data_IF_766643705986
#
_entry.id   IF_766643705986
#
_cell.length_a   1.000
_cell.length_b   1.000
_cell.length_c   1.000
_cell.angle_alpha   90.00
_cell.angle_beta   90.00
_cell.angle_gamma   90.00
#
_symmetry.space_group_name_H-M   'P 1'
#
loop_
_entity.id
_entity.type
_entity.pdbx_description
1 polymer ?
#
# COMPACT_ATOMS: atom_id res chain seq x y z
N UNK A 1 15.35 -17.65 -5.44
CA UNK A 1 14.27 -16.15 -5.27
C UNK A 1 13.99 -15.18 -4.35
N UNK A 2 14.86 -14.16 -3.94
CA UNK A 2 15.44 -13.38 -3.17
C UNK A 2 14.60 -12.44 -3.92
N UNK A 3 13.63 -11.23 -2.78
CA UNK A 3 13.32 -10.25 -3.51
C UNK A 3 13.74 -8.98 -2.95
N UNK A 4 14.38 -8.37 -3.60
CA UNK A 4 15.08 -6.30 -3.31
C UNK A 4 13.94 -5.49 -3.20
N UNK A 5 13.87 -4.49 -2.68
CA UNK A 5 13.09 -3.59 -2.77
C UNK A 5 13.62 -1.85 -2.64
N UNK A 6 13.81 -1.46 -3.73
CA UNK A 6 14.83 -0.33 -3.87
C UNK A 6 14.11 0.67 -3.30
N UNK A 7 13.84 1.55 -2.30
CA UNK A 7 13.45 2.35 -1.69
C UNK A 7 13.21 3.61 -2.65
N UNK A 8 11.75 4.30 -2.99
CA UNK A 8 11.71 5.17 -3.82
C UNK A 8 12.01 6.49 -3.29
N UNK A 9 12.15 7.36 -3.34
CA UNK A 9 12.28 9.05 -2.60
C UNK A 9 10.54 9.37 -2.93
N UNK A 10 9.94 8.75 -3.55
CA UNK A 10 8.51 9.95 -3.97
C UNK A 10 7.65 8.49 -3.61
N UNK A 11 6.91 9.34 -2.63
CA UNK A 11 5.36 8.33 -2.21
C UNK A 11 4.55 8.13 -3.43
N UNK A 12 4.23 6.97 -3.62
CA UNK A 12 3.30 6.37 -4.76
C UNK A 12 2.06 5.59 -4.11
N UNK A 13 2.02 5.37 -2.81
CA UNK A 13 1.17 5.02 -2.37
C UNK A 13 0.42 6.27 -1.31
N UNK A 14 -1.45 6.37 -1.63
CA UNK A 14 -1.91 7.78 -0.46
C UNK A 14 -2.97 7.51 -0.67
N UNK A 15 -3.97 7.77 0.71
CA UNK A 15 -5.05 7.91 0.72
C UNK A 15 -5.62 8.96 0.29
N UNK A 16 -6.67 9.00 -0.08
CA UNK A 16 -7.62 10.02 -1.08
C UNK A 16 -8.60 11.18 0.30
N UNK A 17 -8.86 10.27 1.23
CA UNK A 17 -9.48 10.55 1.99
C UNK A 17 -9.01 10.21 3.62
N UNK A 18 -8.37 9.73 4.23
CA UNK A 18 -7.93 9.05 5.70
C UNK A 18 -9.11 9.10 6.47
N UNK A 19 -10.22 10.48 6.68
CA UNK A 19 -11.67 10.24 7.60
C UNK A 19 -12.91 8.66 6.97
N UNK A 20 -12.58 8.38 5.35
CA UNK A 20 -13.32 7.38 4.68
C UNK A 20 -12.85 5.89 5.88
N UNK A 21 -11.63 5.97 5.94
CA UNK A 21 -11.28 5.10 6.34
C UNK A 21 -11.76 4.82 7.52
N UNK A 22 -11.83 5.57 8.73
CA UNK A 22 -12.33 5.12 9.70
C UNK A 22 -13.98 5.46 9.62
N UNK A 23 -14.25 6.27 9.19
CA UNK A 23 -15.57 6.41 8.85
C UNK A 23 -16.89 4.87 8.13
N UNK A 24 -15.94 4.49 7.06
CA UNK A 24 -17.04 3.33 6.05
C UNK A 24 -15.88 2.28 5.90
N UNK A 25 -14.76 2.15 6.47
CA UNK A 25 -14.12 1.02 5.91
C UNK A 25 -13.95 -0.41 7.66
N UNK A 26 -14.64 -0.58 8.18
CA UNK A 26 -14.69 -1.40 9.27
C UNK A 26 -13.87 -3.07 9.25
N UNK A 27 -14.03 -3.53 8.18
CA UNK A 27 -13.08 -4.78 8.06
C UNK A 27 -11.09 -4.49 7.60
N UNK A 28 -11.05 -2.85 6.52
CA UNK A 28 -9.97 -2.70 6.73
C UNK A 28 -9.01 -3.69 5.72
N UNK A 29 -9.60 -3.65 4.62
CA UNK A 29 -9.28 -4.91 3.29
C UNK A 29 -7.61 -5.16 3.34
N UNK A 30 -7.46 -3.36 3.20
CA UNK A 30 -6.16 -3.17 2.63
C UNK A 30 -5.05 -3.83 3.53
N UNK A 31 -5.00 -4.03 4.67
CA UNK A 31 -4.66 -4.81 6.25
C UNK A 31 -3.92 -6.28 5.72
N UNK A 32 -4.95 -7.19 5.28
CA UNK A 32 -4.93 -8.44 5.22
C UNK A 32 -5.03 -9.24 3.57
N UNK A 33 -5.61 -8.11 2.30
CA UNK A 33 -5.08 -8.14 1.01
C UNK A 33 -3.61 -8.00 0.73
N UNK A 34 -2.95 -7.25 1.32
CA UNK A 34 -1.20 -6.74 1.35
C UNK A 34 -0.49 -7.89 1.50
N UNK A 35 -0.25 -8.80 0.48
CA UNK A 35 1.44 -9.90 0.76
C UNK A 35 2.73 -8.92 1.45
N UNK A 36 2.82 -8.00 1.49
CA UNK A 36 4.00 -7.61 1.89
C UNK A 36 3.55 -6.94 3.07
N UNK A 37 2.38 -6.79 3.83
CA UNK A 37 2.02 -5.70 4.82
C UNK A 37 2.13 -4.49 5.02
N UNK A 38 1.72 -3.70 3.93
CA UNK A 38 2.66 -2.19 3.69
C UNK A 38 1.41 -1.35 4.29
N UNK A 39 0.03 -1.70 4.61
CA UNK A 39 -0.82 -1.28 5.44
C UNK A 39 -1.20 -1.58 7.15
N UNK A 40 -0.90 -0.80 7.48
CA UNK A 40 -1.02 -1.37 9.95
C UNK A 40 -1.86 0.28 10.18
N UNK A 41 -2.69 -0.43 11.09
CA UNK A 41 -3.78 0.58 11.71
C UNK A 41 -2.83 0.50 12.97
N UNK A 42 -2.71 1.94 13.48
CA UNK A 42 -2.87 2.20 14.59
C UNK A 42 -3.29 3.08 15.51
N UNK A 43 -4.38 2.77 16.27
CA UNK A 43 -5.50 3.47 16.32
C UNK A 43 -6.30 3.72 14.90
N UNK A 44 -6.78 5.09 15.55
CA UNK A 44 -7.47 5.62 14.34
C UNK A 44 -6.93 6.34 13.04
N UNK A 45 -5.82 5.55 13.33
CA UNK A 45 -4.82 5.85 11.86
C UNK A 45 -4.51 5.14 11.34
N UNK A 46 -4.09 4.78 9.62
CA UNK A 46 -3.57 3.61 9.06
C UNK A 46 -2.03 4.91 8.45
N UNK A 47 -1.10 3.93 9.29
CA UNK A 47 0.23 3.97 8.73
C UNK A 47 0.39 3.21 7.15
N UNK A 48 1.37 3.92 6.50
CA UNK A 48 1.59 2.62 5.27
C UNK A 48 3.10 3.14 4.87
N UNK A 49 3.59 2.06 5.19
CA UNK A 49 5.17 1.35 5.18
C UNK A 49 5.30 1.27 3.36
N UNK A 50 5.32 1.73 2.49
CA UNK A 50 5.70 2.09 1.30
C UNK A 50 6.61 0.98 0.53
N UNK A 51 7.76 1.16 1.27
CA UNK A 51 9.04 0.71 1.24
C UNK A 51 8.56 -0.36 1.43
N UNK A 52 7.75 -1.38 1.59
CA UNK A 52 7.56 -2.67 1.72
C UNK A 52 7.02 -3.26 0.04
N UNK A 53 6.17 -2.30 -0.21
CA UNK A 53 5.35 -2.61 -1.48
C UNK A 53 5.57 -3.45 -2.88
N UNK A 54 5.21 -4.41 -3.23
CA UNK A 54 5.61 -5.42 -4.19
C UNK A 54 5.26 -5.37 -5.41
N UNK A 55 4.39 -3.91 -5.33
CA UNK A 55 3.47 -3.83 -6.53
C UNK A 55 2.48 -4.36 -7.44
N UNK A 56 2.08 -5.35 -6.12
CA UNK A 56 0.72 -5.82 -6.80
C UNK A 56 -0.54 -5.59 -7.46
N UNK A 57 -0.69 -4.01 -6.91
CA UNK A 57 -1.84 -3.63 -7.02
C UNK A 57 -3.44 -3.45 -6.15
N UNK A 58 -2.69 -4.80 -5.25
CA UNK A 58 -4.30 -5.39 -4.99
C UNK A 58 -4.56 -4.56 -3.70
N UNK A 59 -4.24 -3.87 -2.70
CA UNK A 59 -4.72 -2.65 -2.30
C UNK A 59 -6.01 -1.71 -2.70
N UNK A 60 -5.25 -0.95 -3.81
CA UNK A 60 -6.34 -0.45 -4.81
C UNK A 60 -7.50 -1.22 -5.11
N UNK A 61 -7.34 -2.20 -5.62
CA UNK A 61 -8.54 -3.36 -6.11
C UNK A 61 -9.64 -3.78 -5.01
N UNK A 62 -8.94 -3.92 -3.59
CA UNK A 62 -9.79 -4.24 -3.12
C UNK A 62 -10.32 -3.31 -2.03
N UNK A 63 -10.00 -2.26 -2.44
CA UNK A 63 -10.52 -0.72 -1.44
C UNK A 63 -12.06 -1.02 -1.77
N UNK A 64 -13.01 -1.07 -0.83
CA UNK A 64 -14.36 -0.69 -1.52
C UNK A 64 -14.53 0.70 -1.84
N UNK A 65 -14.20 1.65 -0.99
CA UNK A 65 -14.70 2.79 -1.51
C UNK A 65 -13.32 3.67 -2.09
N UNK A 66 -13.01 3.16 -2.82
CA UNK A 66 -11.83 3.22 -3.71
C UNK A 66 -10.71 4.59 -2.99
N UNK A 67 -10.62 4.72 -2.20
CA UNK A 67 -9.81 5.17 -1.39
C UNK A 67 -8.30 5.65 -1.19
N UNK A 68 -7.96 4.42 -2.06
CA UNK A 68 -6.23 4.56 -2.37
C UNK A 68 -5.94 4.53 -3.42
N UNK A 69 -5.15 5.67 -3.91
CA UNK A 69 -4.28 6.24 -4.94
C UNK A 69 -2.83 5.62 -4.62
N UNK A 70 -3.03 4.40 -5.81
CA UNK A 70 -1.81 3.49 -6.07
C UNK A 70 -1.07 3.74 -6.91
N UNK A 71 0.27 4.15 -7.55
CA UNK A 71 0.43 4.40 -8.75
C UNK A 71 1.95 3.73 -8.21
N UNK A 72 2.61 3.30 -10.10
CA UNK A 72 3.71 2.54 -9.80
C UNK A 72 4.73 3.95 -9.01
N UNK A 73 6.21 3.29 -8.64
CA UNK A 73 7.22 3.76 -8.13
C UNK A 73 8.04 4.58 -9.19
N UNK A 74 8.73 5.60 -9.71
CA UNK A 74 9.34 6.49 -10.72
C UNK A 74 10.36 4.96 -11.04
N UNK A 75 10.99 5.04 -12.30
CA UNK A 75 12.18 4.07 -13.20
C UNK A 75 12.86 3.94 -12.46
N UNK A 76 13.49 2.90 -11.71
CA UNK A 76 14.70 2.27 -11.25
C UNK A 76 14.44 2.08 -9.55
N UNK A 77 13.55 1.91 -9.13
CA UNK A 77 12.97 1.85 -8.00
C UNK A 77 11.95 0.94 -7.99
N UNK A 78 11.69 0.54 -6.60
CA UNK A 78 10.36 -0.24 -6.34
C UNK A 78 11.00 -2.18 -6.32
N UNK A 79 10.20 -3.14 -6.49
CA UNK A 79 10.62 -4.14 -6.54
C UNK A 79 11.84 -4.92 -7.71
N UNK A 80 12.45 -5.72 -6.85
CA UNK A 80 13.65 -6.45 -8.00
C UNK A 80 13.69 -8.01 -7.41
N UNK A 81 13.32 -8.75 -8.82
CA UNK A 81 12.93 -10.07 -8.56
C UNK A 81 14.40 -10.81 -8.98
N UNK A 82 15.34 -11.22 -8.28
CA UNK A 82 16.01 -12.23 -8.12
C UNK A 82 15.87 -13.79 -8.22
N UNK A 83 16.15 -14.74 -9.72
CA UNK A 83 15.57 -16.10 -9.66
C UNK A 83 16.69 -16.79 -9.27
#
# INVERSE_FOLDING_TARGET
MQTEIHPSPVEHISLKNPALCRKKCPEHPCTFICPSGVFHWQGDRIRIEQEQCVECGACELACPQGNINWTLPPGGFGVVYHW
#
